data_IF_353578787261
#
_entry.id   IF_353578787261
#
_cell.length_a   1.000
_cell.length_b   1.000
_cell.length_c   1.000
_cell.angle_alpha   90.00
_cell.angle_beta   90.00
_cell.angle_gamma   90.00
#
_symmetry.space_group_name_H-M   'P 1'
#
loop_
_entity.id
_entity.type
_entity.pdbx_description
1 polymer ?
#
# COMPACT_ATOMS: atom_id res chain seq x y z
N UNK A 1 24.02 -10.66 12.26
CA UNK A 1 22.90 -9.61 12.53
C UNK A 1 23.33 -8.76 11.51
N UNK A 2 23.09 -8.12 10.32
CA UNK A 2 23.79 -6.98 9.91
C UNK A 2 22.91 -5.95 11.18
N UNK A 3 23.39 -4.66 11.15
CA UNK A 3 23.14 -4.13 12.00
C UNK A 3 22.52 -2.82 11.52
N UNK A 4 21.12 -2.22 11.29
CA UNK A 4 20.45 -1.05 10.49
C UNK A 4 20.56 0.01 10.74
N UNK A 5 20.91 1.04 10.34
CA UNK A 5 20.88 2.73 10.89
C UNK A 5 19.51 3.13 11.13
N UNK A 6 18.43 2.44 10.47
CA UNK A 6 17.34 2.67 11.45
C UNK A 6 16.41 1.63 11.03
N UNK A 7 14.99 1.76 11.35
CA UNK A 7 13.82 0.76 11.47
C UNK A 7 13.39 0.96 10.04
N UNK A 8 13.74 1.91 9.39
CA UNK A 8 13.10 2.49 7.88
C UNK A 8 13.61 1.71 6.97
N UNK A 9 14.84 1.11 7.10
CA UNK A 9 16.06 0.67 6.26
C UNK A 9 15.41 -1.22 6.40
N UNK A 10 14.54 -1.42 7.39
CA UNK A 10 14.24 -3.27 7.31
C UNK A 10 12.70 -2.70 6.88
N UNK A 11 11.95 -1.85 5.84
CA UNK A 11 10.94 -1.83 4.95
C UNK A 11 11.25 -2.37 3.77
N UNK A 12 10.68 -3.28 3.80
CA UNK A 12 10.66 -4.13 2.17
C UNK A 12 11.70 -5.38 2.61
N UNK A 13 12.14 -6.31 1.24
CA UNK A 13 12.86 -7.24 1.46
C UNK A 13 11.77 -8.93 2.20
N UNK A 14 10.92 -8.43 1.88
CA UNK A 14 9.84 -9.60 3.23
C UNK A 14 10.06 -10.81 2.19
N UNK A 15 10.08 -11.89 3.16
CA UNK A 15 9.97 -13.40 3.01
C UNK A 15 9.02 -13.99 1.91
N UNK A 16 9.20 -14.67 1.44
CA UNK A 16 8.23 -15.58 0.40
C UNK A 16 7.85 -16.53 1.25
N UNK A 17 6.74 -17.45 1.62
CA UNK A 17 6.79 -18.49 1.94
C UNK A 17 5.79 -19.61 1.58
N UNK A 18 5.93 -20.70 1.34
CA UNK A 18 5.22 -21.49 0.48
C UNK A 18 4.19 -22.08 1.06
N UNK A 19 3.17 -22.16 0.95
CA UNK A 19 1.69 -21.84 1.09
C UNK A 19 0.55 -23.35 0.36
N UNK A 20 1.76 -23.81 -0.18
CA UNK A 20 1.02 -24.47 -1.46
C UNK A 20 -0.05 -25.46 -0.77
N UNK A 21 0.34 -26.08 0.42
CA UNK A 21 -0.63 -26.94 1.28
C UNK A 21 -1.68 -25.88 1.32
N UNK A 22 -2.48 -25.36 0.72
CA UNK A 22 -3.69 -24.41 0.98
C UNK A 22 -4.28 -24.64 -0.54
N UNK A 23 -3.57 -25.44 -1.92
CA UNK A 23 -4.10 -25.24 -2.27
C UNK A 23 -4.97 -26.35 -2.57
N UNK A 24 -6.30 -26.44 -3.15
CA UNK A 24 -7.25 -27.84 -3.66
C UNK A 24 -6.78 -28.21 -4.92
N UNK A 25 -5.58 -27.69 -5.59
CA UNK A 25 -4.83 -28.40 -6.86
C UNK A 25 -3.21 -28.98 -6.39
N UNK A 26 -3.23 -29.64 -6.19
CA UNK A 26 -1.83 -29.99 -5.90
C UNK A 26 -0.73 -30.23 -7.18
N UNK A 27 -1.01 -29.22 -8.16
CA UNK A 27 -0.41 -29.00 -9.65
C UNK A 27 0.11 -27.29 -9.58
N UNK A 28 -1.21 -26.53 -8.53
CA UNK A 28 -0.33 -25.23 -8.11
C UNK A 28 -0.17 -25.27 -7.06
N UNK A 29 1.21 -24.14 -7.47
CA UNK A 29 2.16 -23.72 -6.09
C UNK A 29 1.60 -22.37 -5.96
N UNK A 30 1.00 -22.32 -4.75
CA UNK A 30 0.96 -20.94 -4.17
C UNK A 30 2.37 -20.51 -3.41
N UNK A 31 1.99 -19.21 -3.07
CA UNK A 31 3.01 -18.60 -2.41
C UNK A 31 2.56 -17.39 -2.17
N UNK A 32 3.09 -16.94 -1.01
CA UNK A 32 2.42 -15.74 0.09
C UNK A 32 3.83 -14.66 0.42
N UNK A 33 3.46 -13.62 -0.47
CA UNK A 33 4.68 -12.55 -0.13
C UNK A 33 4.32 -11.95 1.54
N UNK A 34 4.38 -12.35 2.11
CA UNK A 34 4.76 -11.22 3.95
C UNK A 34 4.74 -10.42 3.92
N UNK A 35 4.30 -9.34 3.53
CA UNK A 35 4.11 -7.93 3.78
C UNK A 35 3.73 -7.48 5.09
N UNK A 36 3.07 -8.72 5.85
CA UNK A 36 3.11 -8.17 7.73
C UNK A 36 4.06 -7.52 8.23
N UNK A 37 5.54 -8.28 7.45
CA UNK A 37 7.18 -8.16 8.49
C UNK A 37 7.64 -6.97 8.03
N UNK A 38 6.60 -5.99 7.30
CA UNK A 38 7.28 -4.66 7.43
C UNK A 38 6.91 -4.22 8.86
N UNK A 39 8.18 -3.23 9.59
CA UNK A 39 8.07 -3.04 11.00
C UNK A 39 6.78 -2.18 11.61
N UNK A 40 5.79 -1.57 10.86
CA UNK A 40 4.84 -1.19 10.98
C UNK A 40 3.56 -2.28 10.67
N UNK A 41 3.97 -3.27 10.12
CA UNK A 41 2.94 -4.31 10.22
C UNK A 41 2.45 -4.64 9.00
N UNK A 42 2.67 -3.61 7.71
CA UNK A 42 1.74 -4.16 6.44
C UNK A 42 2.53 -3.07 5.30
N UNK A 43 1.90 -3.69 4.45
CA UNK A 43 2.46 -3.54 2.92
C UNK A 43 2.14 -1.98 2.65
N UNK A 44 2.16 -1.06 3.38
CA UNK A 44 2.04 0.25 3.51
C UNK A 44 3.16 1.25 3.74
N UNK A 45 3.96 0.57 4.63
CA UNK A 45 5.41 0.81 5.18
C UNK A 45 6.03 1.78 3.72
N UNK A 46 5.94 0.65 2.70
CA UNK A 46 6.35 0.94 1.58
C UNK A 46 6.18 2.16 1.05
N UNK A 47 4.52 2.71 0.80
CA UNK A 47 4.08 3.65 0.39
C UNK A 47 4.50 4.66 1.06
N UNK A 48 4.02 4.62 2.17
CA UNK A 48 4.33 5.87 3.39
C UNK A 48 5.74 6.50 2.99
N UNK A 49 6.49 5.55 3.05
CA UNK A 49 8.23 5.44 2.76
C UNK A 49 8.38 7.06 1.86
N UNK A 50 8.01 6.14 0.53
CA UNK A 50 8.05 6.47 -0.63
C UNK A 50 7.18 8.23 -1.01
N UNK A 51 6.21 7.89 -0.44
CA UNK A 51 5.17 9.14 -0.97
C UNK A 51 5.83 10.52 0.28
N UNK A 52 6.58 10.04 1.41
CA UNK A 52 7.49 11.07 2.31
C UNK A 52 8.75 11.26 1.41
N UNK A 53 9.30 10.22 1.59
CA UNK A 53 10.65 10.70 0.33
C UNK A 53 10.15 11.23 -0.79
N UNK A 54 9.76 11.19 -1.51
CA UNK A 54 8.86 11.95 -2.82
C UNK A 54 9.05 13.38 -2.04
N UNK A 55 8.00 13.81 -0.86
CA UNK A 55 7.76 15.02 -0.73
C UNK A 55 9.14 15.52 -0.22
N UNK A 56 9.61 15.08 0.15
CA UNK A 56 11.07 15.39 0.61
C UNK A 56 12.21 16.07 -0.46
N UNK A 57 12.11 15.24 -1.38
CA UNK A 57 12.77 15.07 -2.65
C UNK A 57 12.74 16.50 -3.49
N UNK A 58 11.08 16.94 -3.35
CA UNK A 58 10.11 17.95 -4.50
C UNK A 58 10.30 19.21 -3.43
N UNK A 59 10.86 18.85 -2.24
CA UNK A 59 10.37 20.23 -1.42
C UNK A 59 9.13 20.47 -0.70
N UNK A 60 8.43 19.93 -1.41
CA UNK A 60 6.85 20.04 -0.49
C UNK A 60 6.77 19.71 1.01
N UNK A 61 7.80 19.09 1.57
CA UNK A 61 7.47 18.45 2.93
C UNK A 61 9.05 18.84 3.37
N UNK A 62 9.40 19.71 4.24
CA UNK A 62 10.51 20.17 4.84
C UNK A 62 10.39 20.23 6.23
N UNK A 63 11.42 20.87 7.27
CA UNK A 63 11.51 20.77 8.30
C UNK A 63 10.47 21.73 8.58
N UNK A 64 9.58 21.88 9.74
CA UNK A 64 8.86 22.49 10.27
C UNK A 64 7.00 22.34 9.57
N UNK A 65 6.94 21.69 8.47
CA UNK A 65 5.77 21.39 7.49
C UNK A 65 5.24 20.00 8.59
N UNK A 66 3.77 20.30 8.30
CA UNK A 66 2.88 19.07 9.21
C UNK A 66 2.29 18.28 8.18
N UNK A 67 2.28 16.88 8.47
CA UNK A 67 1.58 15.65 7.24
C UNK A 67 -0.02 15.74 7.29
N UNK A 68 -0.44 15.63 6.80
CA UNK A 68 -1.77 15.39 6.97
C UNK A 68 -2.80 13.95 6.01
N UNK A 69 -3.26 13.35 6.42
CA UNK A 69 -3.51 11.97 5.92
C UNK A 69 -5.11 11.84 6.69
N UNK A 70 -5.96 11.90 5.50
CA UNK A 70 -7.52 10.47 5.96
C UNK A 70 -7.15 8.81 6.25
N UNK A 71 -6.87 8.57 7.46
CA UNK A 71 -6.47 6.96 7.59
C UNK A 71 -6.91 6.33 8.68
N UNK A 72 -7.84 5.45 9.09
CA UNK A 72 -7.86 4.20 10.36
C UNK A 72 -6.92 3.13 10.31
N UNK A 73 -6.60 3.01 8.95
CA UNK A 73 -5.62 2.18 8.74
C UNK A 73 -4.36 1.71 8.84
N UNK A 74 -3.96 0.80 7.96
CA UNK A 74 -1.99 0.84 7.69
C UNK A 74 -1.58 1.87 7.22
N UNK A 75 -2.10 2.68 6.55
CA UNK A 75 -1.43 3.96 5.78
C UNK A 75 -0.84 5.10 7.24
N UNK A 76 -2.18 5.27 8.18
CA UNK A 76 -2.03 6.27 8.85
C UNK A 76 -0.82 6.04 9.66
N UNK A 77 -1.18 4.36 10.08
CA UNK A 77 0.44 3.88 10.98
C UNK A 77 1.33 3.49 10.30
N UNK A 78 1.75 3.57 9.16
CA UNK A 78 3.12 3.51 8.36
C UNK A 78 3.41 4.83 8.46
N UNK A 79 2.74 5.78 8.29
CA UNK A 79 2.97 7.10 8.07
C UNK A 79 3.47 7.91 9.43
N UNK A 80 2.66 7.89 10.32
CA UNK A 80 2.58 7.81 11.80
C UNK A 80 4.18 7.69 11.96
N UNK A 81 4.73 6.46 12.42
CA UNK A 81 6.05 5.88 12.18
C UNK A 81 7.10 6.95 11.07
N UNK A 82 6.89 6.59 10.25
CA UNK A 82 7.80 7.35 9.39
C UNK A 82 7.79 8.60 9.69
N UNK A 83 6.78 9.54 10.42
CA UNK A 83 7.09 11.03 10.26
C UNK A 83 7.78 11.15 11.49
N UNK A 84 7.35 10.19 12.62
CA UNK A 84 8.06 10.39 14.07
C UNK A 84 9.85 9.94 14.27
N UNK A 85 9.68 9.49 13.14
CA UNK A 85 11.25 8.86 12.92
C UNK A 85 12.20 9.99 12.10
N UNK A 86 11.57 11.12 11.01
CA UNK A 86 11.78 11.84 10.22
C UNK A 86 11.89 12.96 10.57
N UNK A 87 10.67 13.22 12.22
CA UNK A 87 10.89 14.65 13.19
C UNK A 87 9.64 15.57 12.83
N UNK A 88 8.87 14.87 11.38
CA UNK A 88 7.21 15.47 11.25
C UNK A 88 6.16 15.73 12.04
N UNK A 89 5.31 16.55 12.46
CA UNK A 89 3.99 16.41 13.10
C UNK A 89 3.26 15.78 11.94
N UNK A 90 2.13 14.91 12.37
CA UNK A 90 1.08 14.14 11.55
C UNK A 90 -0.17 14.15 11.90
N UNK A 91 -0.97 14.76 11.74
CA UNK A 91 -2.52 14.51 11.65
C UNK A 91 -3.03 13.73 10.92
N UNK A 92 -4.00 13.01 11.77
CA UNK A 92 -4.40 11.96 11.54
C UNK A 92 -6.15 12.02 11.27
N UNK A 93 -6.94 12.44 10.12
CA UNK A 93 -8.43 12.19 9.85
C UNK A 93 -8.93 11.10 10.21
N UNK A 94 -9.52 11.33 11.58
CA UNK A 94 -9.94 9.19 11.62
C UNK A 94 -11.74 10.01 11.57
N UNK A 95 -11.97 8.74 10.93
CA UNK A 95 -13.87 8.71 11.47
C UNK A 95 -14.40 8.40 13.08
N UNK A 96 -15.16 8.72 13.44
CA UNK A 96 -15.39 8.87 15.38
C UNK A 96 -15.67 7.12 15.21
N UNK A 97 -16.38 6.24 14.45
CA UNK A 97 -16.61 4.87 14.24
C UNK A 97 -15.50 3.92 14.36
N UNK A 98 -14.20 4.27 14.59
CA UNK A 98 -12.83 3.76 14.92
C UNK A 98 -13.30 3.00 15.83
N UNK A 99 -12.57 1.59 15.89
CA UNK A 99 -11.97 0.81 16.63
C UNK A 99 -10.96 1.25 17.64
N UNK A 100 -10.69 1.78 19.29
CA UNK A 100 -9.64 2.03 20.14
C UNK A 100 -8.45 1.87 19.38
N UNK A 101 -8.34 0.28 18.96
CA UNK A 101 -7.12 -0.24 18.86
C UNK A 101 -6.59 0.54 17.96
N UNK A 102 -6.98 1.12 17.07
CA UNK A 102 -6.42 1.65 15.80
C UNK A 102 -6.11 3.20 16.13
N UNK A 103 -6.76 3.57 16.94
CA UNK A 103 -6.41 4.95 17.42
C UNK A 103 -5.00 4.86 18.58
N UNK A 104 -5.15 3.91 19.12
CA UNK A 104 -3.99 3.64 20.31
C UNK A 104 -2.54 3.78 19.22
N UNK A 105 -3.00 3.24 18.41
CA UNK A 105 -1.96 2.50 16.87
C UNK A 105 -1.07 3.66 16.66
N UNK A 106 -1.62 4.67 16.42
CA UNK A 106 -1.58 6.11 15.58
C UNK A 106 -0.84 7.03 16.93
N UNK A 107 -1.85 7.04 17.87
CA UNK A 107 -1.25 7.85 19.21
C UNK A 107 0.54 7.42 19.85
N UNK A 108 0.53 6.12 19.50
CA UNK A 108 1.72 5.45 20.14
C UNK A 108 3.07 5.83 19.30
N UNK A 109 2.52 6.48 18.00
CA UNK A 109 3.78 7.31 17.34
C UNK A 109 3.36 8.72 17.34
N UNK A 110 2.48 9.19 18.17
CA UNK A 110 2.36 10.63 18.21
C UNK A 110 1.78 11.32 17.06
N UNK A 111 0.51 10.59 16.86
CA UNK A 111 -0.21 11.28 15.93
C UNK A 111 -1.07 12.15 16.40
N UNK A 112 -1.48 13.03 15.77
CA UNK A 112 -3.03 14.31 16.44
C UNK A 112 -4.09 13.38 15.83
N UNK A 113 -4.92 13.16 16.15
CA UNK A 113 -6.04 12.78 15.83
C UNK A 113 -7.16 13.80 15.71
N UNK A 114 -7.59 13.99 14.14
CA UNK A 114 -8.87 15.03 14.20
C UNK A 114 -9.83 13.95 13.78
N UNK A 115 -11.21 13.85 14.69
CA UNK A 115 -12.07 13.39 14.47
C UNK A 115 -12.98 13.71 13.21
N UNK A 116 -13.50 12.86 12.29
CA UNK A 116 -14.24 13.16 11.12
C UNK A 116 -15.62 12.89 11.68
N UNK A 117 -16.83 13.22 11.10
CA UNK A 117 -18.07 12.69 11.62
C UNK A 117 -18.56 11.38 10.62
N UNK A 118 -18.63 10.38 11.42
CA UNK A 118 -18.79 8.80 10.89
C UNK A 118 -20.57 8.30 9.98
N UNK A 119 -21.13 9.52 10.67
CA UNK A 119 -22.54 8.79 10.20
C UNK A 119 -22.71 9.47 8.36
N UNK A 120 -23.02 8.36 8.08
CA UNK A 120 -23.97 8.81 6.56
C UNK A 120 -21.96 9.21 5.52
N UNK A 121 -20.72 9.22 6.05
CA UNK A 121 -19.60 9.80 5.08
C UNK A 121 -18.27 8.94 5.00
N UNK A 122 -17.89 8.40 5.98
CA UNK A 122 -17.57 7.03 6.19
C UNK A 122 -15.87 7.55 5.50
N UNK A 123 -14.80 7.07 5.09
CA UNK A 123 -13.99 7.16 4.74
C UNK A 123 -13.44 8.14 3.87
N UNK A 124 -15.02 8.54 2.66
CA UNK A 124 -15.00 9.85 2.21
C UNK A 124 -15.48 11.20 2.48
N UNK A 125 -15.86 11.17 3.56
CA UNK A 125 -16.02 12.22 4.82
C UNK A 125 -14.61 12.50 5.58
N UNK A 126 -13.82 11.64 5.39
CA UNK A 126 -12.46 11.62 6.19
C UNK A 126 -11.66 12.31 5.12
N UNK A 127 -11.55 11.86 4.10
CA UNK A 127 -11.00 12.22 2.59
C UNK A 127 -11.11 13.96 2.17
N UNK A 128 -12.37 14.54 2.67
CA UNK A 128 -13.07 15.37 2.17
C UNK A 128 -12.73 16.28 2.98
N UNK A 129 -12.37 16.30 4.56
CA UNK A 129 -12.00 16.72 5.63
C UNK A 129 -10.77 16.99 5.40
N UNK A 130 -9.51 16.35 5.51
CA UNK A 130 -8.61 16.33 5.28
C UNK A 130 -7.86 17.21 4.33
N UNK A 131 -8.78 16.88 2.75
CA UNK A 131 -8.36 18.16 2.27
C UNK A 131 -8.64 19.39 2.41
N UNK A 132 -10.03 19.73 2.32
CA UNK A 132 -10.09 21.41 3.40
C UNK A 132 -9.27 21.87 4.20
N UNK A 133 -9.04 20.66 5.27
CA UNK A 133 -8.03 21.36 5.99
C UNK A 133 -6.46 21.90 5.46
N UNK A 134 -6.07 20.65 4.76
CA UNK A 134 -4.85 21.47 4.26
C UNK A 134 -5.15 22.33 3.11
N UNK A 135 -6.02 23.06 2.59
CA UNK A 135 -6.40 23.93 1.99
C UNK A 135 -6.57 24.97 3.01
N UNK A 136 -6.75 25.19 4.01
CA UNK A 136 -7.28 25.80 5.21
C UNK A 136 -5.36 26.18 5.83
N UNK A 137 -4.87 25.43 6.17
CA UNK A 137 -3.35 25.20 6.23
C UNK A 137 -2.06 25.54 5.58
N UNK A 138 -1.95 26.29 4.64
CA UNK A 138 -0.91 25.50 3.53
C UNK A 138 0.53 25.11 4.20
N UNK A 139 1.09 25.13 5.61
CA UNK A 139 2.28 24.60 6.17
C UNK A 139 1.56 23.09 6.11
N UNK A 140 0.24 22.41 5.85
CA UNK A 140 -0.11 21.34 6.23
C UNK A 140 0.26 20.59 4.77
N UNK A 141 0.84 19.38 4.40
CA UNK A 141 1.39 18.73 3.53
C UNK A 141 0.45 17.68 3.41
N UNK A 142 -0.46 17.35 2.42
CA UNK A 142 -1.34 16.34 2.52
C UNK A 142 -0.75 15.15 1.34
N UNK A 143 -0.47 14.10 1.50
CA UNK A 143 0.21 13.22 0.59
C UNK A 143 -0.88 12.77 -0.23
N UNK A 144 -1.96 12.25 0.62
CA UNK A 144 -3.56 11.70 -0.52
C UNK A 144 -2.89 9.91 -1.38
N UNK A 145 -2.77 9.33 -0.96
CA UNK A 145 -1.93 7.82 -1.46
C UNK A 145 -3.38 7.64 -2.20
N UNK A 146 -4.28 8.41 -2.42
CA UNK A 146 -5.37 7.50 -3.80
C UNK A 146 -4.98 8.89 -5.25
N UNK A 147 -4.33 9.40 -5.08
CA UNK A 147 -3.78 10.11 -6.08
C UNK A 147 -2.68 10.31 -6.13
N UNK A 148 -1.90 9.97 -5.00
CA UNK A 148 -0.31 10.11 -4.91
C UNK A 148 0.66 9.05 -6.06
N UNK A 149 1.21 9.56 -7.03
CA UNK A 149 1.96 8.15 -8.17
C UNK A 149 2.92 7.71 -7.15
N UNK A 150 3.65 8.09 -5.91
CA UNK A 150 4.45 7.20 -4.96
C UNK A 150 4.21 6.27 -4.57
N UNK A 151 2.66 6.31 -4.73
CA UNK A 151 2.12 4.72 -4.25
C UNK A 151 2.20 3.46 -5.06
N UNK A 152 1.79 3.55 -6.61
CA UNK A 152 1.59 2.56 -7.36
C UNK A 152 3.45 2.43 -7.66
N UNK A 153 4.20 3.02 -7.59
CA UNK A 153 5.71 3.66 -8.15
C UNK A 153 6.39 2.96 -6.64
N UNK A 154 6.20 2.75 -5.66
CA UNK A 154 6.82 1.99 -4.44
C UNK A 154 6.67 0.58 -5.05
N UNK A 155 5.61 -0.35 -5.32
CA UNK A 155 5.91 -1.28 -5.50
C UNK A 155 6.14 -1.20 -7.25
N UNK A 156 6.19 -0.87 -8.06
CA UNK A 156 7.17 -0.93 -8.82
C UNK A 156 8.31 -1.29 -8.90
N UNK A 157 8.94 0.02 -8.38
CA UNK A 157 10.77 -0.16 -7.76
C UNK A 157 10.97 -1.04 -6.75
N UNK A 158 10.04 -1.54 -5.98
CA UNK A 158 10.93 -2.36 -4.68
C UNK A 158 9.87 -3.93 -4.59
N UNK A 159 8.40 -3.71 -4.28
CA UNK A 159 7.76 -5.05 -4.64
C UNK A 159 8.30 -6.12 -5.68
N UNK A 160 7.65 -5.01 -6.85
CA UNK A 160 7.79 -6.22 -7.91
C UNK A 160 9.13 -6.86 -8.34
N UNK A 161 10.58 -5.88 -7.93
CA UNK A 161 11.65 -6.51 -8.35
C UNK A 161 11.81 -7.68 -7.01
N UNK A 162 11.31 -7.77 -6.30
CA UNK A 162 11.45 -8.46 -5.36
C UNK A 162 11.09 -9.70 -5.62
N UNK A 163 9.88 -9.66 -5.51
CA UNK A 163 8.86 -10.84 -6.05
C UNK A 163 9.55 -11.62 -7.71
N UNK A 164 9.77 -10.87 -8.42
CA UNK A 164 10.32 -11.37 -9.71
C UNK A 164 11.91 -12.44 -9.44
N UNK A 165 12.68 -11.60 -8.52
CA UNK A 165 13.90 -12.04 -7.82
C UNK A 165 13.51 -13.54 -6.91
N UNK A 166 12.85 -12.98 -6.11
CA UNK A 166 12.76 -14.49 -5.43
C UNK A 166 11.76 -15.69 -5.71
N UNK A 167 11.06 -15.42 -7.25
CA UNK A 167 10.32 -16.27 -7.48
C UNK A 167 10.55 -15.70 -8.98
N UNK A 168 11.61 -16.70 -9.64
CA UNK A 168 11.68 -16.12 -11.41
C UNK A 168 11.10 -16.64 -12.29
N UNK A 169 10.17 -17.73 -11.68
CA UNK A 169 9.10 -18.95 -12.58
C UNK A 169 7.65 -18.36 -12.56
N UNK A 170 7.37 -17.29 -11.63
CA UNK A 170 5.92 -16.45 -11.61
C UNK A 170 5.35 -16.58 -12.54
N UNK A 171 4.16 -17.31 -12.16
CA UNK A 171 2.83 -16.99 -13.67
C UNK A 171 2.12 -16.19 -13.46
N UNK A 172 1.55 -15.76 -11.96
CA UNK A 172 0.16 -14.89 -11.80
C UNK A 172 0.97 -14.15 -10.25
N UNK A 173 0.20 -13.58 -11.01
CA UNK A 173 0.52 -12.45 -9.60
C UNK A 173 -1.56 -12.35 -8.54
N UNK A 174 -1.73 -12.13 -7.43
CA UNK A 174 -3.16 -12.02 -6.54
C UNK A 174 -2.87 -11.10 -5.81
N UNK A 175 -3.83 -9.91 -5.53
CA UNK A 175 -3.45 -8.96 -4.64
C UNK A 175 -4.69 -8.44 -3.80
N UNK A 176 -5.54 -8.31 -3.10
CA UNK A 176 -6.43 -7.41 -2.46
C UNK A 176 -6.48 -6.12 -3.18
N UNK A 177 -7.88 -5.61 -3.04
CA UNK A 177 -7.85 -4.68 -3.65
C UNK A 177 -8.39 -3.62 -2.60
N UNK A 178 -7.43 -2.30 -3.02
CA UNK A 178 -7.58 -1.40 -1.90
C UNK A 178 -7.37 0.32 -2.50
N UNK A 179 -6.37 0.83 -2.46
CA UNK A 179 -6.21 1.76 -3.55
C UNK A 179 -5.22 1.72 -4.38
N UNK A 180 -5.36 0.47 -5.00
CA UNK A 180 -5.02 -0.44 -6.00
C UNK A 180 -3.41 -0.16 -6.73
N UNK A 181 -2.78 0.38 -5.75
CA UNK A 181 -1.34 0.72 -5.91
C UNK A 181 -0.22 -1.01 -5.75
N UNK A 182 -0.64 -1.96 -4.90
CA UNK A 182 -0.10 -2.72 -5.11
C UNK A 182 -0.33 -3.48 -6.56
N UNK A 183 -1.83 -3.72 -6.92
CA UNK A 183 -1.48 -4.07 -8.11
C UNK A 183 -1.49 -3.51 -9.45
N UNK A 184 -1.01 -1.83 -9.41
CA UNK A 184 -0.84 -1.24 -10.37
C UNK A 184 0.72 -1.55 -10.72
N UNK A 185 1.32 -1.26 -9.48
CA UNK A 185 2.70 -1.26 -9.78
C UNK A 185 3.59 -2.82 -9.74
N UNK A 186 3.29 -3.85 -8.68
CA UNK A 186 3.36 -4.64 -9.31
C UNK A 186 3.48 -5.50 -10.38
N UNK A 187 2.02 -5.15 -10.50
CA UNK A 187 1.24 -5.46 -12.03
C UNK A 187 1.83 -5.17 -13.41
N UNK A 188 2.19 -3.59 -12.92
CA UNK A 188 3.12 -2.86 -14.71
C UNK A 188 4.62 -3.61 -14.63
N UNK A 189 5.21 -3.81 -13.31
CA UNK A 189 6.23 -4.34 -13.91
C UNK A 189 6.85 -5.53 -14.03
N UNK A 190 5.92 -6.78 -13.75
CA UNK A 190 5.67 -8.32 -13.96
C UNK A 190 5.38 -8.34 -15.79
N UNK A 191 4.82 -7.33 -15.78
CA UNK A 191 4.36 -7.08 -17.41
C UNK A 191 5.63 -6.99 -18.43
N UNK A 192 6.13 -5.95 -18.08
CA UNK A 192 7.07 -5.48 -18.53
C UNK A 192 8.57 -6.34 -18.67
N UNK A 193 8.73 -7.15 -17.16
CA UNK A 193 10.07 -8.04 -17.48
C UNK A 193 9.75 -9.77 -17.56
N UNK A 194 8.53 -9.63 -17.89
CA UNK A 194 7.78 -10.90 -18.41
C UNK A 194 7.20 -10.88 -19.91
N UNK A 195 7.56 -9.97 -20.55
CA UNK A 195 6.61 -10.25 -21.97
C UNK A 195 6.09 -11.01 -22.45
N UNK A 196 4.95 -11.42 -23.42
CA UNK A 196 3.94 -12.63 -23.35
C UNK A 196 4.58 -13.09 -24.80
N UNK A 197 6.17 -13.80 -24.33
CA UNK A 197 7.00 -14.45 -26.00
C UNK A 197 7.78 -15.15 -26.03
N UNK A 198 8.04 -16.08 -24.85
CA UNK A 198 9.09 -17.10 -24.48
C UNK A 198 8.41 -18.47 -23.92
N UNK A 199 7.39 -19.29 -24.76
CA UNK A 199 7.06 -20.55 -24.39
C UNK A 199 6.60 -21.12 -23.20
N UNK A 200 5.21 -21.43 -23.56
CA UNK A 200 4.21 -21.45 -22.91
C UNK A 200 3.29 -20.78 -21.77
N UNK A 201 2.65 -19.69 -22.47
CA UNK A 201 2.09 -18.57 -21.86
C UNK A 201 1.41 -18.97 -20.84
N UNK A 202 1.28 -18.28 -19.77
CA UNK A 202 0.47 -17.99 -18.93
C UNK A 202 0.43 -16.80 -18.11
N UNK A 203 -0.58 -15.63 -18.62
CA UNK A 203 -0.92 -14.46 -18.56
C UNK A 203 -0.24 -14.33 -16.43
N UNK A 204 0.02 -13.69 -16.57
CA UNK A 204 -0.02 -12.76 -14.84
C UNK A 204 -1.30 -12.31 -14.92
N UNK A 205 -2.52 -13.06 -14.49
CA UNK A 205 -3.80 -12.68 -14.90
C UNK A 205 -4.08 -12.21 -13.27
N UNK A 206 -4.14 -10.97 -13.51
CA UNK A 206 -4.26 -9.80 -11.77
C UNK A 206 -5.92 -10.33 -11.77
N UNK A 207 -6.26 -11.32 -10.76
CA UNK A 207 -7.58 -11.67 -10.18
C UNK A 207 -7.53 -10.96 -8.85
N UNK A 208 -8.73 -10.37 -8.76
CA UNK A 208 -9.70 -9.36 -7.71
C UNK A 208 -10.03 -10.78 -6.96
N UNK A 209 -9.57 -10.73 -5.85
CA UNK A 209 -9.98 -11.67 -4.33
C UNK A 209 -11.59 -10.12 -4.01
N UNK A 210 -12.61 -10.88 -4.18
CA UNK A 210 -13.75 -10.14 -3.85
C UNK A 210 -14.44 -11.20 -2.87
N UNK A 211 -14.91 -10.27 -2.12
CA UNK A 211 -16.01 -11.47 -0.62
C UNK A 211 -17.08 -12.07 -1.48
N UNK A 212 -16.99 -13.27 -1.84
CA UNK A 212 -18.43 -13.75 -2.78
C UNK A 212 -18.17 -14.95 -3.13
N UNK A 213 -19.46 -16.20 -3.25
CA UNK A 213 -18.84 -17.36 -3.84
C UNK A 213 -18.84 -17.14 -5.21
N UNK A 214 -18.35 -18.26 -5.94
CA UNK A 214 -17.77 -18.30 -7.24
C UNK A 214 -19.10 -18.42 -8.33
N UNK A 215 -19.54 -16.88 -8.69
CA UNK A 215 -20.52 -16.73 -10.05
C UNK A 215 -19.76 -17.24 -11.55
N UNK A 216 -20.25 -17.85 -11.73
CA UNK A 216 -19.79 -18.01 -13.33
C UNK A 216 -19.78 -16.93 -14.34
N UNK A 217 -18.79 -16.30 -14.38
CA UNK A 217 -19.45 -14.98 -15.74
C UNK A 217 -18.38 -15.14 -16.88
N UNK A 218 -19.49 -15.06 -17.87
CA UNK A 218 -18.37 -15.34 -19.34
C UNK A 218 -18.06 -14.35 -19.53
N UNK A 219 -16.50 -14.24 -20.21
CA UNK A 219 -15.99 -13.44 -20.92
C UNK A 219 -16.45 -12.27 -21.76
N UNK A 220 -16.60 -11.23 -21.92
CA UNK A 220 -16.89 -10.61 -23.28
C UNK A 220 -15.45 -10.49 -23.93
N UNK A 221 -15.92 -11.24 -25.12
CA UNK A 221 -14.53 -10.35 -25.92
C UNK A 221 -14.90 -9.00 -26.54
N UNK A 222 -13.98 -7.93 -26.65
CA UNK A 222 -14.54 -7.09 -27.61
C UNK A 222 -13.92 -7.69 -29.12
N UNK A 223 -14.92 -8.41 -30.18
CA UNK A 223 -14.79 -8.75 -31.60
C UNK A 223 -14.56 -7.35 -31.89
N UNK A 224 -13.54 -7.17 -32.86
CA UNK A 224 -12.97 -6.38 -34.01
C UNK A 224 -11.66 -6.39 -34.32
N UNK A 225 -11.98 -8.09 -35.52
CA UNK A 225 -10.49 -7.94 -36.59
C UNK A 225 -9.42 -8.95 -36.49
#
# INVERSE_FOLDING_TARGET
MAVHPSVLDLIGDTPIVDVSELSPNPSVRLLAKMEGQNPAGSVKDRIALAMVADAEADGTLVPGRTIIEPSSGNTGIALAMIARIRGYPIKIVLPENVSPERRQALEVFGAEIIPSPGEGKGSNGAVRLARRLADENPEWVFLYQYANEANPQAHYTTTGPEILRDVPDITHFVAGLGTSGTLMGVGTYLKEQKPDGTGAGRRAALRRAGPGPPQPRRWVHPAGL
#
